data_IF_159477165079
#
_entry.id   IF_159477165079
#
_cell.length_a   1.000
_cell.length_b   1.000
_cell.length_c   1.000
_cell.angle_alpha   90.00
_cell.angle_beta   90.00
_cell.angle_gamma   90.00
#
_symmetry.space_group_name_H-M   'P 1'
#
loop_
_entity.id
_entity.type
_entity.pdbx_description
1 polymer ?
#
# COMPACT_ATOMS: atom_id res chain seq x y z
N UNK A 1 28.13 -20.64 -30.59
CA UNK A 1 27.29 -19.52 -29.91
C UNK A 1 26.12 -19.03 -29.97
N UNK A 2 24.99 -19.69 -30.80
CA UNK A 2 23.66 -19.99 -30.39
C UNK A 2 23.08 -20.58 -28.84
N UNK A 3 24.24 -21.87 -28.92
CA UNK A 3 23.57 -21.96 -27.16
C UNK A 3 23.79 -21.14 -26.24
N UNK A 4 24.69 -20.73 -26.37
CA UNK A 4 24.83 -19.63 -24.99
C UNK A 4 24.12 -18.75 -25.16
N UNK A 5 23.68 -18.27 -26.32
CA UNK A 5 22.45 -17.10 -26.68
C UNK A 5 20.85 -17.37 -25.98
N UNK A 6 20.91 -18.63 -26.02
CA UNK A 6 19.79 -19.26 -25.42
C UNK A 6 19.48 -19.58 -24.39
N UNK A 7 20.85 -20.04 -23.61
CA UNK A 7 21.10 -20.30 -21.94
C UNK A 7 20.69 -18.57 -21.88
N UNK A 8 20.98 -17.97 -22.08
CA UNK A 8 21.24 -16.45 -21.58
C UNK A 8 19.70 -15.98 -21.49
N UNK A 9 18.79 -16.37 -22.72
CA UNK A 9 17.77 -15.57 -22.99
C UNK A 9 17.17 -16.50 -21.57
N UNK A 10 17.26 -17.87 -21.22
CA UNK A 10 16.55 -18.56 -20.21
C UNK A 10 16.57 -18.05 -19.09
N UNK A 11 18.15 -17.89 -18.57
CA UNK A 11 18.56 -17.18 -17.62
C UNK A 11 17.77 -16.07 -17.05
N UNK A 12 17.95 -15.05 -18.20
CA UNK A 12 17.31 -13.55 -18.10
C UNK A 12 15.48 -13.82 -17.88
N UNK A 13 14.99 -14.89 -19.13
CA UNK A 13 13.43 -15.38 -18.32
C UNK A 13 13.27 -15.23 -16.80
N UNK A 14 13.97 -16.42 -16.48
CA UNK A 14 14.09 -16.65 -15.07
C UNK A 14 13.81 -15.57 -13.83
N UNK A 15 14.78 -14.52 -13.86
CA UNK A 15 14.99 -13.57 -13.57
C UNK A 15 13.70 -12.52 -13.62
N UNK A 16 13.48 -12.29 -14.82
CA UNK A 16 12.91 -11.48 -15.34
C UNK A 16 11.00 -11.68 -14.38
N UNK A 17 10.92 -12.95 -14.31
CA UNK A 17 9.85 -13.95 -13.97
C UNK A 17 9.97 -13.70 -12.60
N UNK A 18 11.13 -13.83 -11.69
CA UNK A 18 11.56 -13.42 -9.92
C UNK A 18 10.78 -12.13 -9.58
N UNK A 19 11.77 -11.13 -10.94
CA UNK A 19 11.15 -9.90 -10.47
C UNK A 19 9.77 -9.65 -10.35
N UNK A 20 8.62 -9.87 -11.49
CA UNK A 20 7.80 -9.53 -11.48
C UNK A 20 6.93 -9.85 -10.38
N UNK A 21 7.23 -10.90 -10.06
CA UNK A 21 6.65 -11.57 -8.42
C UNK A 21 6.58 -11.15 -6.96
N UNK A 22 7.93 -10.34 -6.92
CA UNK A 22 8.32 -9.91 -6.29
C UNK A 22 8.00 -8.36 -6.14
N UNK A 23 7.76 -7.53 -7.32
CA UNK A 23 7.06 -6.67 -7.18
C UNK A 23 5.56 -6.66 -7.18
N UNK A 24 4.92 -7.88 -7.47
CA UNK A 24 3.46 -8.13 -7.71
C UNK A 24 3.19 -8.37 -5.82
N UNK A 25 3.92 -8.72 -5.06
CA UNK A 25 3.84 -9.13 -3.81
C UNK A 25 3.66 -8.09 -3.11
N UNK A 26 4.82 -7.58 -3.27
CA UNK A 26 5.33 -6.32 -2.55
C UNK A 26 4.13 -5.01 -2.76
N UNK A 27 3.88 -4.92 -3.56
CA UNK A 27 2.32 -3.96 -4.42
C UNK A 27 1.26 -4.54 -3.43
N UNK A 28 0.69 -6.38 -3.48
CA UNK A 28 -0.43 -6.09 -3.02
C UNK A 28 -0.07 -5.90 -1.61
N UNK A 29 1.14 -6.08 -0.62
CA UNK A 29 1.56 -6.07 0.51
C UNK A 29 0.97 -4.55 0.60
N UNK A 30 1.34 -3.78 -0.11
CA UNK A 30 1.25 -2.35 0.08
C UNK A 30 0.03 -1.85 0.16
N UNK A 31 -0.82 -2.19 -0.82
CA UNK A 31 -2.47 -1.86 -1.08
C UNK A 31 -2.67 -2.11 0.51
N UNK A 32 -2.70 -3.14 1.33
CA UNK A 32 -3.26 -3.97 2.25
C UNK A 32 -3.04 -2.80 3.68
N UNK A 33 -1.59 -2.24 3.07
CA UNK A 33 -0.91 -1.73 4.60
C UNK A 33 -1.70 -0.17 4.48
N UNK A 34 -1.73 0.01 2.85
CA UNK A 34 -2.46 1.31 2.80
C UNK A 34 -3.84 1.43 3.55
N UNK A 35 -4.78 0.69 3.08
CA UNK A 35 -6.09 0.53 3.72
C UNK A 35 -6.13 0.38 5.54
N UNK A 36 -4.99 -0.27 5.92
CA UNK A 36 -5.35 -0.68 7.50
C UNK A 36 -5.17 0.75 8.03
N UNK A 37 -4.12 1.68 7.36
CA UNK A 37 -3.41 2.36 7.59
C UNK A 37 -4.65 3.72 7.96
N UNK A 38 -5.74 3.44 7.04
CA UNK A 38 -7.03 4.71 6.43
C UNK A 38 -7.88 3.90 6.96
N UNK A 39 -8.31 2.75 7.33
CA UNK A 39 -9.44 2.12 8.68
C UNK A 39 -8.89 2.62 10.05
N UNK A 40 -7.75 2.39 10.17
CA UNK A 40 -7.48 3.04 11.48
C UNK A 40 -7.63 4.68 12.38
N UNK A 41 -7.12 5.10 10.98
CA UNK A 41 -7.16 6.43 11.09
C UNK A 41 -8.73 6.87 11.27
N UNK A 42 -9.40 6.69 10.43
CA UNK A 42 -10.80 6.53 10.34
C UNK A 42 -12.00 5.92 11.15
N UNK A 43 -11.67 5.01 11.81
CA UNK A 43 -12.18 4.52 13.38
C UNK A 43 -11.74 5.40 14.36
N UNK A 44 -10.37 5.97 14.60
CA UNK A 44 -10.12 6.59 15.64
C UNK A 44 -10.76 8.04 15.65
N UNK A 45 -10.99 8.84 14.54
CA UNK A 45 -12.17 10.17 14.17
C UNK A 45 -13.45 9.89 14.88
N UNK A 46 -13.68 8.44 14.16
CA UNK A 46 -15.15 7.93 14.61
C UNK A 46 -15.23 8.01 15.98
N UNK A 47 -14.29 7.14 16.59
CA UNK A 47 -15.10 7.07 18.17
C UNK A 47 -14.54 8.17 18.96
N UNK A 48 -14.10 9.14 18.74
CA UNK A 48 -13.57 10.55 19.09
C UNK A 48 -14.94 11.60 19.01
N UNK A 49 -15.19 11.66 18.43
CA UNK A 49 -16.31 12.45 18.05
C UNK A 49 -16.08 13.67 17.63
N UNK A 50 -14.65 13.65 17.08
CA UNK A 50 -13.36 14.70 16.77
C UNK A 50 -13.56 15.28 15.09
N UNK A 51 -14.76 14.82 14.84
CA UNK A 51 -14.74 15.70 13.06
C UNK A 51 -14.10 16.83 12.88
N UNK A 52 -14.37 18.07 13.90
CA UNK A 52 -13.74 19.25 13.72
C UNK A 52 -12.07 19.37 13.79
N UNK A 53 -11.37 18.13 15.01
CA UNK A 53 -10.46 18.08 15.17
C UNK A 53 -9.31 17.27 14.04
N UNK A 54 -9.95 16.57 13.21
CA UNK A 54 -9.76 15.82 11.23
C UNK A 54 -8.75 16.78 10.90
N UNK A 55 -9.13 17.79 10.83
CA UNK A 55 -7.90 19.05 10.34
C UNK A 55 -6.73 19.27 10.75
N UNK A 56 -6.25 19.26 11.88
CA UNK A 56 -5.17 19.56 12.21
C UNK A 56 -4.53 18.38 12.58
N UNK A 57 -4.89 16.97 12.98
CA UNK A 57 -4.48 16.04 13.50
C UNK A 57 -3.43 15.31 12.39
N UNK A 58 -4.11 14.94 11.42
CA UNK A 58 -4.00 14.85 10.11
C UNK A 58 -2.51 14.91 9.54
N UNK A 59 -2.05 16.51 9.60
CA UNK A 59 -1.10 16.92 9.19
C UNK A 59 0.09 16.41 10.36
N UNK A 60 -0.26 16.38 11.42
CA UNK A 60 0.71 16.29 12.67
C UNK A 60 1.24 14.91 12.49
N UNK A 61 0.31 13.63 12.46
CA UNK A 61 0.43 12.33 12.31
C UNK A 61 1.11 12.13 11.00
N UNK A 62 0.83 13.11 10.10
CA UNK A 62 1.66 12.48 8.59
C UNK A 62 3.20 12.90 8.66
N UNK A 63 3.37 13.88 9.36
CA UNK A 63 4.45 14.50 9.87
C UNK A 63 5.36 13.11 10.44
N UNK A 64 4.76 12.70 11.90
CA UNK A 64 5.68 11.74 12.27
C UNK A 64 5.80 10.33 11.34
N UNK A 65 4.60 10.46 10.68
CA UNK A 65 4.82 9.26 9.87
C UNK A 65 5.85 8.97 8.61
N UNK A 66 6.19 10.36 7.99
CA UNK A 66 7.09 10.51 6.68
C UNK A 66 8.32 10.74 7.22
N UNK A 67 8.58 11.06 8.63
CA UNK A 67 10.03 11.16 9.79
C UNK A 67 10.64 9.89 9.47
N UNK A 68 9.18 8.81 10.15
CA UNK A 68 9.84 7.53 10.46
C UNK A 68 9.97 6.44 9.19
N UNK A 69 8.61 6.98 8.06
CA UNK A 69 8.94 5.92 7.37
C UNK A 69 8.90 6.26 5.58
N UNK A 70 9.03 7.62 4.95
CA UNK A 70 9.41 8.44 3.79
C UNK A 70 8.36 8.80 3.59
N UNK A 71 8.11 9.07 2.71
CA UNK A 71 7.80 9.75 1.79
C UNK A 71 5.89 9.48 1.22
N UNK A 72 6.11 8.46 1.24
CA UNK A 72 4.67 7.27 1.32
C UNK A 72 3.82 7.80 1.94
N UNK A 73 4.06 8.04 3.26
CA UNK A 73 3.01 8.24 4.73
C UNK A 73 3.11 9.66 4.97
N UNK A 74 3.36 11.06 3.76
CA UNK A 74 2.58 12.47 3.71
C UNK A 74 1.58 12.69 3.92
N UNK A 75 1.04 13.93 3.92
CA UNK A 75 -0.63 13.99 4.58
C UNK A 75 -1.32 13.41 3.31
N UNK A 76 -1.23 14.05 1.72
CA UNK A 76 -2.31 13.84 0.55
C UNK A 76 -1.89 11.92 0.87
N UNK A 77 -1.17 11.27 1.28
CA UNK A 77 -1.13 9.89 1.24
C UNK A 77 -1.73 9.22 1.98
N UNK A 78 -1.54 9.86 3.49
CA UNK A 78 -2.69 9.45 4.60
C UNK A 78 -4.32 9.67 3.94
N UNK A 79 -4.52 11.17 3.58
CA UNK A 79 -5.67 11.34 3.17
C UNK A 79 -6.71 10.50 2.33
N UNK A 80 -5.45 10.02 1.07
CA UNK A 80 -5.92 8.92 0.43
C UNK A 80 -6.24 7.52 1.18
N UNK A 81 -5.28 7.18 1.88
CA UNK A 81 -5.53 5.95 2.71
C UNK A 81 -6.88 5.94 3.50
N UNK A 82 -7.46 7.17 4.28
CA UNK A 82 -8.39 6.96 4.37
C UNK A 82 -9.35 6.96 3.44
N UNK A 83 -9.61 7.77 2.63
CA UNK A 83 -10.53 7.70 1.67
C UNK A 83 -10.42 5.92 0.76
N UNK A 84 -9.62 5.39 0.36
CA UNK A 84 -9.45 4.02 0.57
C UNK A 84 -10.42 2.74 1.56
N UNK A 85 -10.06 3.41 2.50
CA UNK A 85 -11.08 2.25 3.90
C UNK A 85 -12.12 3.17 4.25
N UNK A 86 -12.70 4.48 3.46
CA UNK A 86 -14.19 4.69 3.61
C UNK A 86 -14.84 4.02 2.39
N UNK A 87 -14.12 4.33 0.86
CA UNK A 87 -14.79 3.71 -0.10
C UNK A 87 -15.19 1.54 0.04
N UNK A 88 -14.00 1.56 0.87
CA UNK A 88 -13.93 -0.07 0.56
C UNK A 88 -13.55 -0.84 2.09
N UNK A 89 -14.94 -0.50 3.07
CA UNK A 89 -15.27 -0.56 4.34
C UNK A 89 -14.53 -2.10 4.92
N UNK A 90 -15.09 -2.90 4.03
CA UNK A 90 -15.23 -4.64 4.45
C UNK A 90 -13.60 -4.83 4.19
N UNK A 91 -12.98 -5.48 5.48
CA UNK A 91 -11.43 -5.87 5.14
C UNK A 91 -11.71 -7.65 4.68
N UNK A 92 -12.69 -8.49 4.70
CA UNK A 92 -12.76 -9.44 4.48
C UNK A 92 -13.12 -9.23 2.84
N UNK A 93 -13.25 -8.41 2.18
CA UNK A 93 -13.27 -8.05 0.64
C UNK A 93 -12.08 -7.49 0.14
N UNK A 94 -11.05 -6.81 1.30
CA UNK A 94 -10.35 -5.96 0.61
C UNK A 94 -8.35 -6.85 0.82
N UNK A 95 -9.03 -7.99 1.82
CA UNK A 95 -7.32 -8.65 1.95
C UNK A 95 -7.41 -10.20 0.83
N UNK A 96 -8.31 -10.08 0.71
CA UNK A 96 -8.41 -11.13 -0.84
C UNK A 96 -8.70 -10.70 -2.04
N UNK A 97 -8.95 -9.67 -2.55
CA UNK A 97 -8.66 -8.86 -3.74
C UNK A 97 -7.02 -8.24 -4.02
N UNK A 98 -6.52 -7.70 -2.71
CA UNK A 98 -5.30 -7.35 -2.60
C UNK A 98 -4.36 -8.28 -2.80
N UNK A 99 -4.25 -9.56 -2.70
CA UNK A 99 -4.04 -11.05 -3.36
C UNK A 99 -3.69 -10.88 -4.69
N UNK A 100 -4.53 -10.61 -5.56
CA UNK A 100 -4.77 -11.03 -6.60
C UNK A 100 -3.94 -10.12 -7.54
N UNK A 101 -3.23 -8.73 -6.96
CA UNK A 101 -2.70 -7.49 -7.63
C UNK A 101 -1.73 -8.49 -8.58
N UNK A 102 -1.70 -7.78 -9.79
CA UNK A 102 -1.14 -8.61 -10.75
C UNK A 102 0.62 -8.07 -10.67
N UNK A 103 0.32 -6.96 -10.40
CA UNK A 103 1.32 -5.55 -10.67
C UNK A 103 2.29 -5.15 -9.77
#
# INVERSE_FOLDING_TARGET
MKDNDLLIQDLANIIEQGKRQIVSHVNSTLTLVYWQIGYKINKHFLENQRAEYGKEVVPQVATQLANAYGNSFQEKNLRRMMQFADVFPDYQLVAPLSRQLSW
#
